data_IF_691538932045
#
_entry.id   IF_691538932045
#
_cell.length_a   1.000
_cell.length_b   1.000
_cell.length_c   1.000
_cell.angle_alpha   90.00
_cell.angle_beta   90.00
_cell.angle_gamma   90.00
#
_symmetry.space_group_name_H-M   'P 1'
#
loop_
_entity.id
_entity.type
_entity.pdbx_description
1 polymer ?
#
# COMPACT_ATOMS: atom_id res chain seq x y z
N UNK A 1 45.18 1.55 -35.32
CA UNK A 1 45.01 0.64 -33.99
C UNK A 1 44.28 -0.42 -34.28
N UNK A 2 45.65 -1.88 -34.29
CA UNK A 2 45.50 -2.75 -33.97
C UNK A 2 44.46 -3.69 -32.91
N UNK A 3 44.19 -2.81 -31.50
CA UNK A 3 43.82 -3.49 -30.81
C UNK A 3 42.25 -3.32 -31.05
N UNK A 4 41.58 -2.53 -31.80
CA UNK A 4 40.26 -2.28 -32.02
C UNK A 4 39.97 -3.36 -32.67
N UNK A 5 41.03 -3.55 -33.90
CA UNK A 5 40.48 -4.58 -35.21
C UNK A 5 40.57 -5.89 -34.47
N UNK A 6 41.20 -6.15 -33.17
CA UNK A 6 41.56 -7.43 -33.10
C UNK A 6 40.22 -7.78 -31.93
N UNK A 7 39.71 -6.99 -31.53
CA UNK A 7 38.48 -7.00 -30.60
C UNK A 7 37.17 -6.73 -31.43
N UNK A 8 37.14 -6.79 -32.58
CA UNK A 8 36.03 -6.60 -33.29
C UNK A 8 35.93 -7.90 -34.39
N UNK A 9 37.50 -8.76 -34.42
CA UNK A 9 37.24 -9.98 -34.87
C UNK A 9 36.92 -10.86 -33.74
N UNK A 10 37.15 -10.74 -32.23
CA UNK A 10 36.73 -11.54 -31.25
C UNK A 10 35.41 -11.61 -31.51
N UNK A 11 34.50 -10.26 -31.30
CA UNK A 11 33.04 -10.52 -31.10
C UNK A 11 32.57 -10.80 -32.71
N UNK A 12 32.91 -10.59 -33.53
CA UNK A 12 32.31 -11.40 -34.85
C UNK A 12 32.49 -13.20 -34.81
N UNK A 13 33.63 -13.38 -34.02
CA UNK A 13 33.54 -15.24 -33.80
C UNK A 13 32.68 -15.77 -32.78
N UNK A 14 32.36 -14.77 -31.73
CA UNK A 14 31.33 -14.74 -30.34
C UNK A 14 30.43 -15.04 -30.98
N UNK A 15 29.76 -13.72 -32.21
CA UNK A 15 28.38 -13.75 -32.60
C UNK A 15 27.94 -15.44 -33.88
N UNK A 16 29.61 -15.34 -34.64
CA UNK A 16 29.39 -16.56 -35.15
C UNK A 16 28.81 -18.34 -34.42
N UNK A 17 29.39 -17.96 -33.35
CA UNK A 17 29.28 -19.54 -32.05
C UNK A 17 28.22 -19.62 -31.73
N UNK A 18 27.28 -18.50 -31.46
CA UNK A 18 25.80 -18.46 -31.18
C UNK A 18 25.14 -17.98 -32.29
N UNK A 19 25.55 -18.20 -33.17
CA UNK A 19 24.34 -17.80 -34.59
C UNK A 19 23.72 -19.20 -35.46
N UNK A 20 24.98 -20.64 -34.98
CA UNK A 20 24.21 -21.76 -35.19
C UNK A 20 22.96 -22.12 -34.78
N UNK A 21 22.22 -21.87 -33.83
CA UNK A 21 21.68 -22.55 -33.25
C UNK A 21 19.90 -21.62 -33.17
N UNK A 22 18.72 -21.85 -34.33
CA UNK A 22 17.81 -21.42 -34.62
C UNK A 22 16.51 -22.37 -34.34
N UNK A 23 16.02 -22.79 -32.94
CA UNK A 23 15.08 -22.95 -32.31
C UNK A 23 14.09 -24.65 -32.69
N UNK A 24 13.28 -25.49 -32.36
CA UNK A 24 12.47 -24.56 -30.96
C UNK A 24 11.89 -25.46 -29.82
N UNK A 25 11.21 -25.03 -29.19
CA UNK A 25 10.40 -25.44 -28.01
C UNK A 25 11.09 -26.12 -26.53
N UNK A 26 10.95 -25.47 -25.22
CA UNK A 26 10.33 -26.43 -24.62
C UNK A 26 11.56 -27.56 -23.71
N UNK A 27 12.25 -27.19 -22.76
CA UNK A 27 12.38 -28.09 -21.25
C UNK A 27 13.54 -27.43 -20.70
N UNK A 28 13.91 -27.95 -19.31
CA UNK A 28 14.63 -27.76 -18.34
C UNK A 28 14.96 -26.28 -17.77
N UNK A 29 14.25 -26.18 -17.00
CA UNK A 29 14.88 -25.68 -15.45
C UNK A 29 15.43 -26.71 -14.98
N UNK A 30 16.38 -27.37 -15.12
CA UNK A 30 16.90 -28.34 -14.05
C UNK A 30 18.28 -27.64 -13.61
N UNK A 31 18.68 -27.89 -12.47
CA UNK A 31 19.61 -27.53 -12.28
C UNK A 31 20.65 -28.82 -13.02
N UNK A 32 21.58 -27.60 -13.43
CA UNK A 32 22.52 -29.00 -14.34
C UNK A 32 23.49 -30.00 -13.42
N UNK A 33 23.54 -31.11 -13.85
CA UNK A 33 24.14 -32.03 -12.95
C UNK A 33 25.34 -31.71 -12.23
N UNK A 34 25.72 -31.29 -11.17
CA UNK A 34 27.25 -31.44 -10.80
C UNK A 34 28.36 -32.04 -10.72
N UNK A 35 29.13 -31.53 -11.53
CA UNK A 35 30.29 -32.77 -11.76
C UNK A 35 31.10 -32.74 -10.05
N UNK A 36 30.46 -32.07 -9.21
CA UNK A 36 31.29 -31.58 -7.79
C UNK A 36 31.30 -33.00 -7.39
N UNK A 37 32.31 -33.86 -6.62
CA UNK A 37 32.17 -34.67 -5.54
C UNK A 37 31.92 -34.91 -4.32
N UNK A 38 31.24 -35.58 -3.63
CA UNK A 38 30.25 -35.21 -2.45
C UNK A 38 30.65 -34.59 -1.01
N UNK A 39 31.70 -34.41 -1.52
CA UNK A 39 33.14 -33.40 0.04
C UNK A 39 33.01 -32.18 -1.35
N UNK A 40 33.14 -31.78 -2.06
CA UNK A 40 32.61 -30.24 -2.47
C UNK A 40 30.95 -29.77 -2.76
N UNK A 41 30.44 -31.09 -2.57
CA UNK A 41 29.12 -30.62 -2.48
C UNK A 41 28.56 -30.57 -0.94
N UNK A 42 29.80 -30.66 -0.11
CA UNK A 42 29.40 -30.78 1.12
C UNK A 42 29.74 -29.40 1.94
N UNK A 43 30.84 -29.39 1.39
CA UNK A 43 31.74 -27.73 0.89
C UNK A 43 31.18 -26.61 1.10
N UNK A 44 30.51 -26.65 -0.07
CA UNK A 44 29.39 -25.88 -1.10
C UNK A 44 28.31 -25.84 0.43
N UNK A 45 27.62 -26.30 0.58
CA UNK A 45 26.49 -26.40 1.42
C UNK A 45 26.69 -25.35 3.43
N UNK A 46 28.06 -26.17 3.60
CA UNK A 46 28.90 -25.26 4.60
C UNK A 46 28.81 -24.10 4.64
N UNK A 47 29.38 -24.06 3.19
CA UNK A 47 29.97 -22.51 2.64
C UNK A 47 28.33 -21.47 2.54
N UNK A 48 27.29 -22.40 1.97
CA UNK A 48 26.41 -22.02 2.02
C UNK A 48 25.73 -21.34 3.63
N UNK A 49 25.49 -22.23 4.74
CA UNK A 49 24.81 -21.98 5.77
C UNK A 49 25.32 -20.46 6.56
N UNK A 50 26.98 -20.77 6.18
CA UNK A 50 27.80 -19.99 6.43
C UNK A 50 27.79 -17.99 6.25
N UNK A 51 27.21 -18.35 4.56
CA UNK A 51 26.91 -16.81 4.48
C UNK A 51 25.84 -16.49 4.85
N UNK A 52 24.73 -17.88 4.97
CA UNK A 52 22.99 -17.18 5.66
C UNK A 52 23.13 -17.09 7.11
N UNK A 53 23.91 -17.25 7.83
CA UNK A 53 24.25 -16.67 9.31
C UNK A 53 24.75 -15.73 9.24
N UNK A 54 25.97 -14.97 8.59
CA UNK A 54 26.84 -13.35 8.17
C UNK A 54 25.48 -12.77 8.40
N UNK A 55 24.55 -12.93 6.85
CA UNK A 55 23.55 -12.26 6.75
C UNK A 55 22.78 -11.93 7.91
N UNK A 56 22.12 -13.07 8.53
CA UNK A 56 21.22 -12.97 9.15
C UNK A 56 21.94 -12.02 10.85
N UNK A 57 22.84 -12.40 10.54
CA UNK A 57 23.67 -11.58 11.85
C UNK A 57 23.61 -10.13 11.46
N UNK A 58 23.48 -9.58 9.94
CA UNK A 58 23.85 -7.88 9.53
C UNK A 58 22.60 -7.72 9.78
N UNK A 59 21.18 -8.61 9.26
CA UNK A 59 20.03 -7.76 9.13
C UNK A 59 19.65 -8.16 10.60
N UNK A 60 19.84 -8.97 11.20
CA UNK A 60 19.16 -8.97 12.67
C UNK A 60 19.01 -7.43 13.43
N UNK A 61 20.68 -6.92 13.55
CA UNK A 61 20.82 -5.81 14.09
C UNK A 61 20.03 -4.43 13.30
N UNK A 62 19.76 -4.72 12.04
CA UNK A 62 19.15 -3.42 11.66
C UNK A 62 17.64 -3.30 11.76
N UNK A 63 16.99 -5.28 11.79
CA UNK A 63 15.76 -5.10 12.09
C UNK A 63 15.51 -4.15 13.45
N UNK A 64 16.51 -5.06 14.25
CA UNK A 64 15.65 -3.83 15.65
C UNK A 64 15.96 -2.46 15.76
N UNK A 65 16.75 -2.01 15.17
CA UNK A 65 16.80 -0.79 14.98
C UNK A 65 15.73 0.31 14.09
N UNK A 66 15.44 -0.40 12.97
CA UNK A 66 13.92 -0.28 12.45
C UNK A 66 13.07 -0.19 12.73
N UNK A 67 12.49 -1.81 14.04
CA UNK A 67 11.88 -1.69 14.57
C UNK A 67 11.46 -0.70 16.01
N UNK A 68 12.63 -0.07 16.00
CA UNK A 68 12.98 0.96 17.26
C UNK A 68 12.43 2.61 16.51
N UNK A 69 13.21 2.78 15.20
CA UNK A 69 12.72 3.64 14.18
C UNK A 69 10.95 3.79 14.12
N UNK A 70 10.08 2.98 13.83
CA UNK A 70 9.28 2.55 13.67
C UNK A 70 8.56 3.02 15.06
N UNK A 71 8.65 2.62 15.77
CA UNK A 71 8.12 2.54 16.82
C UNK A 71 8.30 3.97 17.16
N UNK A 72 9.23 4.82 17.29
CA UNK A 72 9.50 6.43 17.31
C UNK A 72 8.33 7.06 16.55
N UNK A 73 8.04 6.58 15.21
CA UNK A 73 7.98 7.30 13.85
C UNK A 73 6.49 7.25 14.28
N UNK A 74 5.55 5.79 14.71
CA UNK A 74 4.28 5.66 15.20
C UNK A 74 3.56 6.60 16.54
N UNK A 75 4.68 6.83 17.68
CA UNK A 75 4.45 7.20 18.78
C UNK A 75 4.25 8.90 18.30
N UNK A 76 5.30 9.58 17.37
CA UNK A 76 5.11 10.98 16.72
C UNK A 76 3.22 11.14 16.05
N UNK A 77 3.06 9.73 15.33
CA UNK A 77 1.92 10.38 14.86
C UNK A 77 0.73 9.98 15.34
N UNK A 78 1.10 9.31 17.11
CA UNK A 78 -0.25 9.16 18.31
C UNK A 78 -0.56 10.82 18.40
N UNK A 79 0.68 11.37 18.91
CA UNK A 79 0.81 12.80 19.26
C UNK A 79 -0.22 13.28 18.26
N UNK A 80 0.11 13.40 17.22
CA UNK A 80 -0.82 14.37 15.86
C UNK A 80 -1.94 13.70 15.88
N UNK A 81 -2.87 12.26 16.43
CA UNK A 81 -4.23 12.18 16.59
C UNK A 81 -4.90 12.71 17.79
N UNK A 82 -3.84 12.73 18.71
CA UNK A 82 -4.34 13.43 20.26
C UNK A 82 -4.59 14.80 19.64
N UNK A 83 -4.31 15.56 18.69
CA UNK A 83 -4.47 17.03 18.13
C UNK A 83 -2.78 17.28 18.37
N UNK A 84 -2.61 18.32 17.50
CA UNK A 84 -0.98 18.92 17.64
C UNK A 84 -0.67 19.57 18.94
N UNK A 85 0.15 19.57 19.74
CA UNK A 85 0.44 20.45 20.83
C UNK A 85 0.47 21.74 20.67
N UNK A 86 -1.25 22.11 21.37
CA UNK A 86 -1.17 23.52 20.99
C UNK A 86 0.22 24.53 21.01
N UNK A 87 0.98 24.63 20.27
CA UNK A 87 2.48 25.22 20.28
C UNK A 87 1.81 26.97 19.62
N UNK A 88 1.31 27.39 20.37
CA UNK A 88 0.66 28.82 19.96
C UNK A 88 0.73 28.86 18.14
N UNK A 89 0.09 28.40 17.62
CA UNK A 89 -0.26 29.15 16.32
C UNK A 89 -0.52 30.90 16.32
N UNK A 90 0.83 31.68 17.03
CA UNK A 90 0.48 33.48 17.36
C UNK A 90 1.12 33.82 15.97
N UNK A 91 0.28 34.54 15.41
CA UNK A 91 -0.01 35.48 14.29
C UNK A 91 0.51 35.35 12.85
N UNK A 92 -0.82 34.84 12.40
CA UNK A 92 -0.25 35.42 11.07
C UNK A 92 -1.66 35.25 10.64
N UNK A 93 -2.32 37.48 10.50
CA UNK A 93 -3.90 37.95 10.73
C UNK A 93 -4.53 37.44 10.51
N UNK A 94 -5.86 38.71 10.28
CA UNK A 94 -6.94 38.87 9.34
C UNK A 94 -8.40 38.39 10.14
N UNK A 95 -8.51 38.75 11.43
CA UNK A 95 -10.01 39.50 11.99
C UNK A 95 -11.11 39.03 11.42
N UNK A 96 -11.94 38.08 11.68
CA UNK A 96 -13.33 38.25 11.62
C UNK A 96 -13.56 38.89 13.32
N UNK A 97 -14.62 38.91 13.82
CA UNK A 97 -14.75 39.88 14.70
C UNK A 97 -15.50 38.67 16.36
N UNK A 98 -14.59 39.09 17.78
CA UNK A 98 -15.39 39.01 18.74
C UNK A 98 -16.76 38.69 18.75
N UNK A 99 -17.38 39.14 18.36
CA UNK A 99 -19.35 39.04 18.31
C UNK A 99 -19.42 37.99 17.69
N UNK A 100 -19.19 37.84 16.38
CA UNK A 100 -19.62 36.59 15.43
C UNK A 100 -19.19 35.43 15.80
N UNK A 101 -18.12 34.88 16.83
CA UNK A 101 -17.74 33.71 16.87
C UNK A 101 -18.59 33.21 18.04
N UNK A 102 -19.06 34.33 19.29
CA UNK A 102 -19.67 33.60 20.65
C UNK A 102 -21.46 33.85 20.02
N UNK A 103 -21.91 34.60 18.90
CA UNK A 103 -23.22 34.09 18.32
C UNK A 103 -23.61 33.02 17.34
N UNK A 104 -22.24 32.76 17.24
CA UNK A 104 -22.31 30.72 16.66
C UNK A 104 -21.70 30.38 17.49
N UNK A 105 -21.43 30.42 18.97
CA UNK A 105 -21.45 28.84 19.85
C UNK A 105 -23.06 28.85 20.70
N UNK A 106 -23.48 30.03 20.29
CA UNK A 106 -24.92 30.33 21.21
C UNK A 106 -26.07 29.19 20.12
N UNK A 107 -25.50 29.65 19.29
CA UNK A 107 -26.55 29.24 18.13
C UNK A 107 -27.00 27.43 17.76
N UNK A 108 -25.80 27.12 18.61
CA UNK A 108 -25.71 25.41 18.85
C UNK A 108 -26.62 24.75 20.16
N UNK A 109 -27.73 23.99 20.05
CA UNK A 109 -28.53 23.68 20.33
C UNK A 109 -27.79 22.19 20.45
N UNK A 110 -27.45 21.31 21.99
CA UNK A 110 -26.64 20.06 22.14
C UNK A 110 -25.74 20.29 21.82
N UNK A 111 -24.50 20.28 22.76
CA UNK A 111 -23.46 19.95 23.17
C UNK A 111 -24.25 19.50 25.04
N UNK A 112 -25.02 18.56 24.97
CA UNK A 112 -25.63 17.65 25.96
C UNK A 112 -24.47 16.70 26.39
N UNK A 113 -24.01 17.25 26.94
CA UNK A 113 -22.83 16.34 28.22
C UNK A 113 -23.51 15.75 29.18
N UNK A 114 -23.81 14.61 29.10
CA UNK A 114 -24.37 13.37 30.16
C UNK A 114 -22.41 12.43 29.57
N UNK A 115 -21.90 12.20 30.40
CA UNK A 115 -21.15 12.17 31.73
C UNK A 115 -22.33 11.42 32.65
N UNK A 116 -22.40 10.41 32.49
CA UNK A 116 -22.87 9.79 33.35
C UNK A 116 -22.09 8.28 33.60
N UNK A 117 -21.74 7.76 34.92
CA UNK A 117 -21.18 7.50 35.55
C UNK A 117 -21.21 5.86 35.26
N UNK A 118 -20.17 4.97 35.18
CA UNK A 118 -19.98 3.77 35.19
C UNK A 118 -20.08 3.38 36.59
N UNK A 119 -21.20 3.04 37.39
CA UNK A 119 -21.57 2.54 38.63
C UNK A 119 -21.96 1.04 38.11
N UNK A 120 -20.98 0.18 38.41
CA UNK A 120 -21.41 -1.38 38.59
C UNK A 120 -22.57 -1.32 39.67
N UNK A 121 -23.86 -2.31 39.11
CA UNK A 121 -24.19 -3.41 40.11
C UNK A 121 -25.00 -4.38 39.78
N UNK A 122 -25.23 -5.27 39.72
CA UNK A 122 -25.60 -6.78 39.24
C UNK A 122 -26.94 -6.56 40.20
N UNK A 123 -28.07 -7.18 38.75
CA UNK A 123 -28.84 -7.92 39.55
C UNK A 123 -29.97 -8.23 38.02
N UNK A 124 -30.45 -9.12 38.04
CA UNK A 124 -31.17 -9.89 37.26
C UNK A 124 -32.71 -9.46 36.70
N UNK A 125 -32.80 -10.34 35.39
CA UNK A 125 -34.63 -9.87 35.21
C UNK A 125 -35.06 -8.86 33.67
N UNK A 126 -35.31 -9.74 32.87
CA UNK A 126 -36.57 -9.70 32.02
C UNK A 126 -36.82 -8.98 30.70
N UNK A 127 -36.81 -9.62 29.70
CA UNK A 127 -37.86 -9.42 28.69
C UNK A 127 -37.81 -8.28 27.97
N UNK A 128 -37.49 -7.58 26.68
CA UNK A 128 -38.22 -6.23 26.58
C UNK A 128 -37.47 -5.69 25.01
N UNK A 129 -38.41 -6.48 23.92
CA UNK A 129 -38.72 -6.01 22.64
C UNK A 129 -37.10 -5.77 21.82
N UNK A 130 -36.73 -6.08 20.75
CA UNK A 130 -36.01 -6.05 20.12
C UNK A 130 -36.65 -5.22 19.03
N UNK A 131 -36.86 -3.81 19.04
CA UNK A 131 -36.99 -3.11 17.66
C UNK A 131 -35.87 -3.12 16.74
N UNK A 132 -36.21 -4.17 15.69
CA UNK A 132 -35.34 -3.59 14.15
C UNK A 132 -35.77 -2.75 13.57
N UNK A 133 -35.05 -1.78 13.90
CA UNK A 133 -35.34 -0.18 13.38
C UNK A 133 -33.85 -0.84 12.23
N UNK A 134 -33.88 -0.93 10.82
CA UNK A 134 -33.05 -0.97 10.11
C UNK A 134 -32.40 0.27 9.62
N UNK A 135 -31.71 0.42 10.76
CA UNK A 135 -30.34 1.57 10.24
C UNK A 135 -29.55 1.23 9.36
N UNK A 136 -29.64 1.21 7.82
CA UNK A 136 -28.57 1.29 6.97
C UNK A 136 -27.77 2.69 7.14
N UNK A 137 -27.18 2.44 8.16
CA UNK A 137 -26.24 3.24 7.46
C UNK A 137 -25.41 3.23 6.39
N UNK A 138 -25.71 3.37 5.09
CA UNK A 138 -24.95 2.85 4.09
C UNK A 138 -23.55 3.60 4.69
N UNK A 139 -22.46 2.34 5.04
CA UNK A 139 -21.07 3.12 5.10
C UNK A 139 -20.28 3.19 3.54
N UNK A 140 -20.46 4.44 3.56
CA UNK A 140 -19.82 4.95 1.90
C UNK A 140 -18.54 4.59 1.96
N UNK A 141 -17.87 4.44 2.72
CA UNK A 141 -16.50 4.03 3.03
C UNK A 141 -15.92 3.01 1.78
N UNK A 142 -17.00 2.08 0.61
CA UNK A 142 -16.63 1.43 0.02
C UNK A 142 -17.05 2.19 -1.30
N UNK A 143 -17.73 3.38 -1.41
CA UNK A 143 -17.64 3.80 -3.06
C UNK A 143 -16.93 4.30 -3.75
N UNK A 144 -16.78 4.02 -5.09
CA UNK A 144 -14.92 4.52 -5.76
C UNK A 144 -15.00 6.22 -5.96
N UNK A 145 -13.73 6.53 -6.25
CA UNK A 145 -13.00 7.75 -6.36
C UNK A 145 -13.70 8.11 -7.74
N UNK A 146 -13.87 9.70 -7.20
CA UNK A 146 -14.55 10.41 -8.70
C UNK A 146 -13.62 10.92 -9.14
N UNK A 147 -12.38 10.40 -9.16
CA UNK A 147 -11.52 10.93 -9.99
C UNK A 147 -10.38 9.96 -10.42
N UNK A 148 -9.63 9.86 -11.32
CA UNK A 148 -8.56 8.77 -11.98
C UNK A 148 -7.87 8.59 -11.30
N UNK A 149 -7.27 7.55 -10.15
CA UNK A 149 -6.41 7.35 -9.28
C UNK A 149 -5.00 7.98 -9.81
N UNK A 150 -4.41 7.66 -11.24
CA UNK A 150 -3.29 8.19 -11.16
C UNK A 150 -3.30 9.74 -12.13
N UNK A 151 -4.05 10.06 -12.64
CA UNK A 151 -3.90 11.26 -13.10
C UNK A 151 -5.34 12.60 -12.47
N UNK A 152 -5.87 12.37 -11.78
CA UNK A 152 -6.74 13.00 -10.76
C UNK A 152 -8.00 13.18 -12.27
N UNK A 153 -8.42 13.33 -13.66
CA UNK A 153 -8.93 13.52 -14.13
C UNK A 153 -10.95 12.38 -14.32
N UNK A 154 -11.50 13.13 -14.72
CA UNK A 154 -12.56 11.94 -14.68
C UNK A 154 -12.43 10.78 -14.83
N UNK A 155 -12.70 9.86 -14.13
CA UNK A 155 -13.16 8.46 -14.58
C UNK A 155 -14.20 8.15 -15.44
N UNK A 156 -14.11 7.08 -16.20
CA UNK A 156 -15.15 6.53 -17.10
C UNK A 156 -15.17 4.94 -16.84
N UNK A 157 -14.19 4.49 -16.25
CA UNK A 157 -14.05 2.79 -15.90
C UNK A 157 -13.49 2.75 -14.26
N UNK A 158 -14.41 1.18 -13.65
CA UNK A 158 -13.72 1.13 -12.42
C UNK A 158 -13.60 -0.33 -12.62
N UNK A 159 -12.19 -0.83 -12.14
CA UNK A 159 -11.74 -1.87 -11.49
C UNK A 159 -12.06 -2.43 -10.65
N UNK A 160 -12.85 -3.72 -10.76
CA UNK A 160 -13.31 -4.55 -9.61
C UNK A 160 -11.87 -5.46 -8.58
N UNK A 161 -10.95 -5.85 -9.58
CA UNK A 161 -10.00 -6.56 -9.42
C UNK A 161 -8.98 -5.74 -8.58
N UNK A 162 -9.01 -4.17 -9.28
CA UNK A 162 -7.83 -3.55 -8.50
C UNK A 162 -8.73 -2.61 -7.45
N UNK A 163 -9.31 -3.06 -6.16
CA UNK A 163 -9.90 -2.69 -5.01
C UNK A 163 -10.93 -1.48 -5.63
N UNK A 164 -11.57 -1.72 -6.85
CA UNK A 164 -12.78 -0.74 -7.37
C UNK A 164 -12.07 0.63 -7.40
N UNK A 165 -10.71 0.79 -7.87
CA UNK A 165 -10.32 1.96 -8.42
C UNK A 165 -10.74 2.49 -9.13
N UNK A 166 -10.83 3.72 -9.39
CA UNK A 166 -11.38 4.31 -10.57
C UNK A 166 -10.04 4.74 -11.60
N UNK A 167 -10.55 4.81 -13.16
CA UNK A 167 -9.20 5.10 -13.99
C UNK A 167 -10.61 5.86 -15.11
N UNK A 168 -9.41 6.99 -15.94
CA UNK A 168 -9.84 7.31 -17.18
C UNK A 168 -9.52 6.33 -18.36
N UNK A 169 -9.75 6.05 -19.41
CA UNK A 169 -9.93 5.16 -20.36
C UNK A 169 -8.76 5.10 -20.83
N UNK A 170 -7.76 6.08 -20.58
CA UNK A 170 -6.16 6.52 -20.87
C UNK A 170 -5.47 4.97 -20.03
N UNK A 171 -5.65 5.52 -18.58
CA UNK A 171 -4.62 5.17 -17.71
C UNK A 171 -5.29 3.79 -17.74
N UNK A 172 -6.37 3.78 -17.78
CA UNK A 172 -7.02 1.97 -17.70
C UNK A 172 -6.21 1.15 -18.73
N UNK A 173 -6.07 1.78 -20.39
CA UNK A 173 -5.46 1.15 -21.34
C UNK A 173 -4.11 0.70 -21.11
N UNK A 174 -3.34 1.64 -20.41
CA UNK A 174 -1.63 1.73 -20.14
C UNK A 174 -1.09 0.88 -19.21
N UNK A 175 -2.45 0.73 -18.03
CA UNK A 175 -1.72 -0.14 -17.25
C UNK A 175 -2.67 -1.60 -16.96
N UNK A 176 -3.74 -1.72 -17.51
CA UNK A 176 -4.39 -2.73 -17.58
C UNK A 176 -3.71 -3.87 -19.22
N UNK A 177 -3.36 -4.01 -19.12
CA UNK A 177 -2.96 -4.87 -20.44
C UNK A 177 -4.37 -6.14 -20.74
N UNK A 178 -4.82 -6.27 -22.15
CA UNK A 178 -5.85 -7.12 -22.30
C UNK A 178 -5.82 -8.66 -22.03
N UNK A 179 -4.68 -8.98 -21.56
CA UNK A 179 -4.39 -10.55 -21.02
C UNK A 179 -4.59 -10.59 -19.41
N UNK A 180 -4.60 -9.21 -18.74
CA UNK A 180 -5.30 -9.08 -17.51
C UNK A 180 -6.90 -9.41 -17.52
N UNK A 181 -7.38 -10.68 -17.81
CA UNK A 181 -8.84 -10.23 -17.68
C UNK A 181 -9.83 -9.97 -16.34
N UNK A 182 -9.40 -8.11 -16.07
CA UNK A 182 -9.96 -7.35 -14.81
C UNK A 182 -11.67 -6.90 -15.22
N UNK A 183 -11.98 -7.45 -14.19
CA UNK A 183 -13.55 -7.07 -14.59
C UNK A 183 -13.91 -5.50 -14.32
N UNK A 184 -14.55 -4.83 -15.37
CA UNK A 184 -14.70 -3.43 -15.07
C UNK A 184 -16.18 -3.52 -15.11
N UNK A 185 -16.42 -1.82 -14.81
CA UNK A 185 -17.98 -1.77 -14.74
C UNK A 185 -17.51 -0.47 -15.27
N UNK A 186 -18.69 0.49 -16.10
CA UNK A 186 -18.52 2.21 -15.91
C UNK A 186 -18.97 2.51 -15.16
N UNK A 187 -18.30 3.97 -15.00
CA UNK A 187 -18.24 4.80 -13.72
C UNK A 187 -19.34 5.45 -14.12
N UNK A 188 -20.11 5.80 -13.13
CA UNK A 188 -21.44 6.24 -13.40
C UNK A 188 -21.52 7.39 -11.90
N UNK A 189 -21.51 8.94 -12.02
CA UNK A 189 -21.56 9.84 -11.65
C UNK A 189 -22.99 9.53 -10.39
N UNK A 190 -22.90 9.35 -9.61
CA UNK A 190 -24.57 9.69 -8.59
C UNK A 190 -24.51 10.78 -8.24
N UNK A 191 -24.98 11.75 -9.02
CA UNK A 191 -25.65 12.85 -8.91
C UNK A 191 -26.68 12.96 -7.54
N UNK A 192 -25.79 13.76 -6.99
CA UNK A 192 -27.08 14.06 -5.64
C UNK A 192 -27.98 15.33 -6.39
N UNK A 193 -29.63 14.59 -6.34
CA UNK A 193 -30.29 15.32 -6.57
C UNK A 193 -31.29 15.87 -5.84
#
# INVERSE_FOLDING_TARGET
DEVIKERLRKLRSDEQAAGTSLTPEKSESLPKASKKTNVEQVDDLLKQLTNETLLDDAYGKDKAEIDAQIRRRLERLKVWELGPPRASFKEIGRLKSVPDVVNELLSRPDLHRADEEIEKDDDDRDSGKMSAEDGTSSDDSDSPPNYCVFCKSEPSIVCIDCYKDSYCSKCFNEFHEPEDEHKTFPYVQKKKK
#
